data_IF_329983603058
#
_entry.id   IF_329983603058
#
_cell.length_a   1.000
_cell.length_b   1.000
_cell.length_c   1.000
_cell.angle_alpha   90.00
_cell.angle_beta   90.00
_cell.angle_gamma   90.00
#
_symmetry.space_group_name_H-M   'P 1'
#
loop_
_entity.id
_entity.type
_entity.pdbx_description
1 polymer ?
#
# COMPACT_ATOMS: atom_id res chain seq x y z
N UNK A 1 -15.26 63.82 -1.15
CA UNK A 1 -15.03 63.20 -1.11
C UNK A 1 -15.26 61.48 -1.46
N UNK A 2 -14.40 60.91 -2.10
CA UNK A 2 -15.12 59.26 -2.44
C UNK A 2 -13.72 58.67 -2.19
N UNK A 3 -14.00 57.67 -1.33
CA UNK A 3 -13.41 56.79 -0.19
C UNK A 3 -12.88 55.40 -1.53
N UNK A 4 -11.37 55.72 -1.79
CA UNK A 4 -10.90 54.80 -2.19
C UNK A 4 -10.55 53.75 -1.83
N UNK A 5 -11.63 52.99 -2.01
CA UNK A 5 -11.58 51.23 -1.36
C UNK A 5 -10.15 50.52 -2.45
N UNK A 6 -8.70 49.96 -1.58
CA UNK A 6 -8.17 49.24 -1.59
C UNK A 6 -8.84 48.25 -2.15
N UNK A 7 -8.77 47.73 -3.54
CA UNK A 7 -8.52 45.82 -4.12
C UNK A 7 -7.75 45.17 -3.63
N UNK A 8 -7.93 44.85 -2.43
CA UNK A 8 -7.21 43.59 -2.18
C UNK A 8 -6.97 42.26 -3.19
N UNK A 9 -5.94 42.24 -3.95
CA UNK A 9 -5.82 41.39 -4.90
C UNK A 9 -5.70 40.32 -4.28
N UNK A 10 -6.75 38.88 -4.02
CA UNK A 10 -6.77 37.84 -3.60
C UNK A 10 -5.57 37.00 -4.36
N UNK A 11 -4.60 36.48 -3.78
CA UNK A 11 -4.01 35.84 -4.34
C UNK A 11 -4.52 34.48 -4.32
N UNK A 12 -5.11 33.44 -5.11
CA UNK A 12 -5.66 32.24 -5.52
C UNK A 12 -4.40 31.70 -5.24
N UNK A 13 -3.63 30.87 -4.41
CA UNK A 13 -2.94 29.75 -4.05
C UNK A 13 -3.99 28.70 -4.28
N UNK A 14 -3.90 28.08 -6.04
CA UNK A 14 -4.23 26.37 -6.05
C UNK A 14 -3.18 25.18 -5.15
N UNK A 15 -3.76 24.87 -4.18
CA UNK A 15 -2.97 23.88 -3.53
C UNK A 15 -3.30 22.39 -4.13
N UNK A 16 -2.57 21.84 -4.82
CA UNK A 16 -2.75 20.36 -5.31
C UNK A 16 -3.15 19.16 -4.42
N UNK A 17 -4.57 19.46 -4.38
CA UNK A 17 -5.27 18.38 -3.55
C UNK A 17 -4.57 17.00 -4.46
N UNK A 18 -3.57 16.71 -3.17
CA UNK A 18 -3.13 15.07 -3.09
C UNK A 18 -4.25 14.63 -2.69
N UNK A 19 -5.22 13.61 -3.81
CA UNK A 19 -5.40 12.83 -3.28
C UNK A 19 -5.06 11.50 -2.28
N UNK A 20 -4.44 11.60 -1.45
CA UNK A 20 -4.74 10.48 -0.60
C UNK A 20 -5.70 9.18 -0.69
N UNK A 21 -5.61 8.29 -1.32
CA UNK A 21 -7.00 7.05 -1.25
C UNK A 21 -6.59 6.73 -0.12
N UNK A 22 -6.80 6.85 1.23
CA UNK A 22 -6.15 6.11 2.13
C UNK A 22 -7.07 4.20 2.85
N UNK A 23 -6.32 3.97 2.18
CA UNK A 23 -6.43 2.03 2.49
C UNK A 23 -5.43 1.98 3.39
N UNK A 24 -5.66 0.48 4.08
CA UNK A 24 -4.95 0.16 5.10
C UNK A 24 -4.99 -1.20 4.61
N UNK A 25 -3.68 -1.84 4.90
CA UNK A 25 -2.93 -3.29 4.75
C UNK A 25 -2.20 -4.04 5.38
N UNK A 26 -3.02 -4.79 5.67
CA UNK A 26 -2.80 -5.79 6.70
C UNK A 26 -1.52 -6.98 6.39
N UNK A 27 -0.94 -7.04 6.96
CA UNK A 27 -0.27 -8.37 6.78
C UNK A 27 0.01 -9.34 7.78
N UNK A 28 -0.29 -10.11 7.76
CA UNK A 28 -0.51 -11.51 8.92
C UNK A 28 1.14 -12.38 8.18
N UNK A 29 1.93 -12.81 8.89
CA UNK A 29 2.95 -13.57 9.00
C UNK A 29 3.38 -14.41 9.91
N UNK A 30 3.85 -15.63 9.68
CA UNK A 30 4.48 -16.79 10.93
C UNK A 30 4.99 -15.52 11.82
N UNK A 31 5.61 -16.06 12.93
CA UNK A 31 6.58 -15.39 14.06
C UNK A 31 7.90 -15.39 13.73
N UNK A 32 8.53 -16.63 13.17
CA UNK A 32 9.67 -17.01 12.77
C UNK A 32 9.44 -18.36 11.13
N UNK A 33 10.49 -18.34 10.63
CA UNK A 33 10.43 -19.51 9.69
C UNK A 33 11.92 -19.76 9.44
N UNK A 34 12.16 -20.94 9.13
CA UNK A 34 13.39 -21.65 9.37
C UNK A 34 13.77 -21.39 7.27
N UNK A 35 15.19 -21.53 6.77
CA UNK A 35 15.60 -21.29 5.96
C UNK A 35 15.15 -22.60 4.83
N UNK A 36 14.30 -22.81 3.87
CA UNK A 36 13.89 -23.84 3.49
C UNK A 36 12.31 -24.39 3.37
N UNK A 37 11.94 -23.84 4.55
CA UNK A 37 10.37 -23.81 4.48
C UNK A 37 9.63 -22.95 4.01
N UNK A 38 7.94 -23.42 3.77
CA UNK A 38 7.09 -22.74 2.72
C UNK A 38 6.36 -21.72 3.91
N UNK A 39 6.10 -20.76 3.74
CA UNK A 39 5.34 -19.76 4.42
C UNK A 39 4.16 -19.34 3.29
N UNK A 40 3.55 -19.20 4.59
CA UNK A 40 2.06 -18.85 3.91
C UNK A 40 1.91 -17.04 5.00
N UNK A 41 2.20 -16.38 3.97
CA UNK A 41 2.05 -14.77 4.27
C UNK A 41 0.05 -14.55 3.92
N UNK A 42 -0.70 -13.90 4.89
CA UNK A 42 -2.01 -13.44 4.47
C UNK A 42 -1.99 -12.09 4.18
N UNK A 43 -2.52 -11.47 3.88
CA UNK A 43 -2.62 -10.07 4.04
C UNK A 43 -4.46 -9.12 3.67
N UNK A 44 -4.97 -8.46 4.56
CA UNK A 44 -6.03 -7.70 3.58
C UNK A 44 -6.11 -6.31 3.35
N UNK A 45 -6.16 -6.39 2.33
CA UNK A 45 -6.73 -4.72 1.89
C UNK A 45 -7.95 -4.19 2.19
N UNK A 46 -7.92 -3.09 3.02
CA UNK A 46 -9.02 -2.25 3.73
C UNK A 46 -9.24 -1.13 2.82
N UNK A 47 -10.43 -0.27 1.90
CA UNK A 47 -11.43 -0.97 1.50
C UNK A 47 -11.01 -2.34 0.44
N UNK A 48 -11.71 -3.01 0.88
CA UNK A 48 -11.68 -4.63 -0.25
C UNK A 48 -11.72 -4.04 -1.53
N UNK A 49 -10.78 -4.47 -2.41
CA UNK A 49 -10.14 -3.76 -3.90
C UNK A 49 -10.11 -5.97 -3.95
N UNK A 50 -11.48 -6.31 -4.93
CA UNK A 50 -11.12 -7.49 -5.75
C UNK A 50 -9.89 -7.20 -6.64
N UNK A 51 -9.52 -8.33 -6.95
CA UNK A 51 -8.52 -8.52 -8.46
C UNK A 51 -7.87 -6.97 -8.74
N UNK A 52 -7.15 -7.25 -7.54
CA UNK A 52 -5.53 -6.00 -7.46
C UNK A 52 -4.63 -6.95 -7.25
N UNK A 53 -3.46 -6.51 -7.74
CA UNK A 53 -2.40 -7.18 -7.85
C UNK A 53 -1.88 -6.50 -6.35
N UNK A 54 -1.26 -7.28 -5.71
CA UNK A 54 -0.49 -6.82 -4.57
C UNK A 54 0.66 -7.47 -4.88
N UNK A 55 2.19 -6.41 -4.67
CA UNK A 55 3.41 -7.04 -5.16
C UNK A 55 3.80 -7.05 -3.12
N UNK A 56 4.41 -8.33 -3.35
CA UNK A 56 5.33 -8.78 -1.70
C UNK A 56 6.29 -8.35 -2.12
N UNK A 57 7.31 -7.71 -1.17
CA UNK A 57 8.58 -7.74 -1.16
C UNK A 57 8.85 -8.48 0.21
N UNK A 58 10.42 -8.81 0.20
CA UNK A 58 11.45 -9.21 1.17
C UNK A 58 12.53 -8.76 0.83
N UNK A 59 12.93 -8.37 1.81
CA UNK A 59 14.18 -7.10 2.07
C UNK A 59 14.79 -6.54 0.99
N UNK A 60 13.78 -5.73 0.53
CA UNK A 60 13.65 -5.06 -0.43
C UNK A 60 13.29 -5.48 -2.30
N UNK A 61 13.45 -7.00 -2.10
CA UNK A 61 13.27 -7.44 -3.48
C UNK A 61 11.50 -8.43 -3.60
N UNK A 62 11.36 -8.12 -4.79
CA UNK A 62 9.56 -8.39 -4.93
C UNK A 62 9.55 -9.91 -5.08
N UNK A 63 9.15 -11.01 -4.59
CA UNK A 63 9.17 -12.18 -4.20
C UNK A 63 7.88 -12.49 -5.06
N UNK A 64 6.83 -12.25 -5.59
CA UNK A 64 5.74 -12.24 -5.74
C UNK A 64 4.67 -11.37 -5.97
N UNK A 65 3.71 -11.16 -6.88
CA UNK A 65 2.51 -10.54 -7.02
C UNK A 65 1.26 -11.61 -6.65
N UNK A 66 0.29 -11.81 -5.41
CA UNK A 66 -0.39 -12.14 -5.31
C UNK A 66 -1.51 -11.14 -5.79
N UNK A 67 -2.42 -11.91 -5.98
CA UNK A 67 -4.22 -11.26 -6.91
C UNK A 67 -5.21 -11.38 -5.16
N UNK A 68 -5.75 -10.11 -5.00
CA UNK A 68 -6.81 -10.24 -3.39
C UNK A 68 -8.09 -10.37 -4.08
N UNK A 69 -8.39 -11.31 -3.43
CA UNK A 69 -9.95 -11.54 -3.76
C UNK A 69 -10.50 -10.62 -3.44
N UNK A 70 -12.33 -11.54 -3.72
CA UNK A 70 -13.10 -10.06 -3.61
C UNK A 70 -13.69 -9.37 -2.03
N UNK A 71 -13.22 -10.64 -1.37
CA UNK A 71 -13.31 -9.77 0.50
C UNK A 71 -11.64 -8.96 0.73
N UNK A 72 -11.14 -8.43 -0.55
CA UNK A 72 -9.97 -7.85 -0.03
C UNK A 72 -8.70 -8.99 0.26
N UNK A 73 -9.07 -10.02 0.92
CA UNK A 73 -7.97 -11.02 1.39
C UNK A 73 -7.10 -11.26 0.28
N UNK A 74 -5.71 -11.48 0.66
CA UNK A 74 -5.27 -12.27 -0.28
C UNK A 74 -4.02 -13.25 0.54
N UNK A 75 -3.49 -14.47 0.06
CA UNK A 75 -2.64 -15.56 0.30
C UNK A 75 -1.60 -15.63 -0.36
N UNK A 76 -0.16 -15.15 0.01
CA UNK A 76 1.34 -15.47 -1.11
C UNK A 76 1.88 -16.48 -0.07
N UNK A 77 2.17 -17.78 -0.67
CA UNK A 77 3.38 -18.46 -0.67
C UNK A 77 4.35 -18.36 -1.31
N UNK A 78 5.19 -18.37 -0.24
CA UNK A 78 6.92 -18.56 -0.57
C UNK A 78 7.74 -19.24 0.40
N UNK A 79 8.49 -19.99 -0.45
CA UNK A 79 9.91 -20.57 0.57
C UNK A 79 10.58 -19.50 1.05
N UNK A 80 11.27 -20.10 1.75
CA UNK A 80 12.25 -18.88 2.62
C UNK A 80 13.37 -19.13 2.39
N UNK A 81 13.61 -18.38 1.45
CA UNK A 81 15.04 -18.52 0.81
C UNK A 81 16.39 -18.18 1.71
N UNK A 82 17.53 -18.72 1.53
CA UNK A 82 18.76 -18.68 2.24
C UNK A 82 19.17 -17.02 1.90
N UNK A 83 20.19 -16.51 2.85
CA UNK A 83 20.56 -14.83 1.94
C UNK A 83 21.38 -15.50 0.94
N UNK A 84 21.19 -14.52 -0.08
CA UNK A 84 21.92 -14.72 -1.11
C UNK A 84 23.28 -15.01 -1.19
N UNK A 85 23.99 -15.99 -0.88
CA UNK A 85 25.52 -15.77 -0.93
C UNK A 85 26.29 -15.37 -2.34
#
# INVERSE_FOLDING_TARGET
MYAAWPFASSLFAFAPAAHAFAFSLELAAPTSATYGDTILLRGRVVPTLADAAVTVFRDGVAIGTPTTSADGTFGFRTKVEGPAV
#
